data_IF_460274212148
#
_entry.id   IF_460274212148
#
_cell.length_a   1.000
_cell.length_b   1.000
_cell.length_c   1.000
_cell.angle_alpha   90.00
_cell.angle_beta   90.00
_cell.angle_gamma   90.00
#
_symmetry.space_group_name_H-M   'P 1'
#
loop_
_entity.id
_entity.type
_entity.pdbx_description
1 polymer ?
#
# COMPACT_ATOMS: atom_id res chain seq x y z
N UNK A 1 24.32 10.68 20.86
CA UNK A 1 23.74 10.26 19.32
C UNK A 1 22.45 11.32 19.38
N UNK A 2 22.72 12.15 18.41
CA UNK A 2 21.35 13.33 18.48
C UNK A 2 20.48 12.35 17.42
N UNK A 3 19.45 12.61 18.25
CA UNK A 3 17.83 12.49 17.60
C UNK A 3 17.39 13.84 17.04
N UNK A 4 17.67 13.35 15.66
CA UNK A 4 17.17 14.30 14.50
C UNK A 4 16.04 13.97 14.26
N UNK A 5 15.25 14.75 15.01
CA UNK A 5 13.72 15.44 15.00
C UNK A 5 13.31 15.67 13.85
N UNK A 6 13.02 14.90 12.83
CA UNK A 6 12.48 15.28 10.98
C UNK A 6 11.43 16.28 11.12
N UNK A 7 11.81 17.78 11.17
CA UNK A 7 10.63 18.89 10.77
C UNK A 7 9.74 18.10 9.89
N UNK A 8 9.01 18.05 10.47
CA UNK A 8 7.46 17.64 9.64
C UNK A 8 7.08 18.54 8.27
N UNK A 9 7.20 18.95 7.04
CA UNK A 9 7.01 19.55 6.12
C UNK A 9 5.49 19.96 5.98
N UNK A 10 5.26 21.12 5.76
CA UNK A 10 3.85 21.33 5.03
C UNK A 10 3.65 20.34 3.96
N UNK A 11 4.63 20.30 3.22
CA UNK A 11 4.40 19.43 1.61
C UNK A 11 4.69 18.08 1.91
N UNK A 12 4.81 17.65 3.28
CA UNK A 12 4.69 16.23 3.61
C UNK A 12 3.28 16.03 4.02
N UNK A 13 2.80 17.04 4.75
CA UNK A 13 1.72 16.92 5.31
C UNK A 13 0.35 16.65 3.97
N UNK A 14 0.70 17.49 3.15
CA UNK A 14 -0.59 17.55 1.90
C UNK A 14 -0.26 16.71 0.65
N UNK A 15 1.39 15.79 0.63
CA UNK A 15 1.40 14.47 0.48
C UNK A 15 1.02 13.44 1.00
N UNK A 16 0.76 13.43 1.95
CA UNK A 16 0.03 12.67 3.23
C UNK A 16 -1.46 12.42 2.89
N UNK A 17 -1.72 13.23 3.04
CA UNK A 17 -3.49 13.97 2.55
C UNK A 17 -4.15 13.39 1.30
N UNK A 18 -3.17 13.69 0.31
CA UNK A 18 -3.68 12.84 -1.15
C UNK A 18 -3.34 11.77 -1.22
N UNK A 19 -2.35 10.68 -0.28
CA UNK A 19 -2.02 9.34 -0.51
C UNK A 19 -3.56 8.99 0.21
N UNK A 20 -3.85 9.59 1.38
CA UNK A 20 -4.80 8.62 2.21
C UNK A 20 -6.44 8.84 1.62
N UNK A 21 -6.61 10.46 0.56
CA UNK A 21 -7.68 10.15 -0.75
C UNK A 21 -7.71 9.79 -1.44
N UNK A 22 -6.48 9.00 -1.97
CA UNK A 22 -6.44 8.20 -3.34
C UNK A 22 -6.42 6.69 -3.00
N UNK A 23 -6.04 6.34 -1.32
CA UNK A 23 -6.29 4.88 -1.09
C UNK A 23 -7.84 4.59 -0.58
N UNK A 24 -8.19 5.74 -0.13
CA UNK A 24 -10.20 5.48 -0.53
C UNK A 24 -10.24 4.10 0.66
N UNK A 25 -10.92 3.23 -0.47
CA UNK A 25 -11.78 2.02 -0.12
C UNK A 25 -10.53 0.53 -0.27
N UNK A 26 -9.39 0.93 -1.00
CA UNK A 26 -8.57 0.09 -1.47
C UNK A 26 -7.36 -0.09 -0.37
N UNK A 27 -7.25 -1.71 -0.08
CA UNK A 27 -6.23 -1.98 0.73
C UNK A 27 -4.96 -2.99 -0.12
N UNK A 28 -4.37 -1.96 -0.37
CA UNK A 28 -3.13 -2.60 -1.10
C UNK A 28 -1.76 -3.52 -0.30
N UNK A 29 -2.67 -4.31 0.22
CA UNK A 29 -2.17 -5.80 1.25
C UNK A 29 -2.34 -7.04 0.39
N UNK A 30 -1.45 -7.69 0.39
CA UNK A 30 -2.10 -9.45 0.25
C UNK A 30 -1.38 -9.54 -1.25
N UNK A 31 -1.30 -10.61 -2.18
CA UNK A 31 -1.30 -11.31 -3.17
C UNK A 31 -1.17 -10.56 -4.31
N UNK A 32 -2.14 -9.32 -4.49
CA UNK A 32 -2.83 -8.78 -5.56
C UNK A 32 -2.39 -7.25 -5.30
N UNK A 33 -1.32 -7.11 -4.10
CA UNK A 33 -0.74 -5.56 -3.92
C UNK A 33 -0.72 -4.71 -5.13
N UNK A 34 -0.05 -5.23 -6.05
CA UNK A 34 0.80 -4.50 -7.43
C UNK A 34 -0.43 -4.06 -8.12
N UNK A 35 -1.50 -4.80 -8.14
CA UNK A 35 -2.80 -4.45 -8.82
C UNK A 35 -3.67 -3.49 -8.57
N UNK A 36 -3.99 -3.64 -7.23
CA UNK A 36 -4.52 -2.30 -6.56
C UNK A 36 -3.76 -1.26 -6.30
N UNK A 37 -2.71 -1.33 -6.51
CA UNK A 37 -1.51 -0.17 -6.01
C UNK A 37 -1.75 0.74 -7.66
N UNK A 38 -1.82 0.42 -8.67
CA UNK A 38 -2.14 0.52 -9.83
C UNK A 38 -3.94 1.76 -9.77
N UNK A 39 -4.29 0.59 -9.30
CA UNK A 39 -5.79 1.73 -9.24
C UNK A 39 -5.55 2.81 -7.96
N UNK A 40 -5.02 2.81 -7.11
CA UNK A 40 -4.61 3.75 -6.52
C UNK A 40 -4.06 5.06 -7.12
N UNK A 41 -3.22 4.71 -7.73
CA UNK A 41 -2.16 5.45 -8.89
C UNK A 41 -3.11 6.54 -9.51
N UNK A 42 -4.17 5.87 -10.13
CA UNK A 42 -5.17 6.19 -11.30
C UNK A 42 -6.51 7.19 -10.74
N UNK A 43 -6.57 6.96 -9.12
CA UNK A 43 -6.92 7.89 -8.28
C UNK A 43 -6.56 9.23 -7.97
N UNK A 44 -5.37 9.66 -8.52
CA UNK A 44 -4.57 10.48 -7.66
C UNK A 44 -4.92 11.66 -8.53
N UNK A 45 -5.57 12.57 -8.34
CA UNK A 45 -5.36 13.91 -8.67
C UNK A 45 -4.09 14.28 -8.97
N UNK A 46 -3.14 14.37 -10.24
CA UNK A 46 -2.26 14.33 -10.58
C UNK A 46 -0.78 13.86 -10.31
N UNK A 47 -1.08 12.62 -11.01
CA UNK A 47 0.06 11.29 -10.85
C UNK A 47 1.64 11.93 -11.14
N UNK A 48 1.80 13.25 -11.41
CA UNK A 48 3.21 13.53 -11.70
C UNK A 48 4.07 13.98 -10.58
N UNK A 49 3.55 14.16 -8.83
CA UNK A 49 3.94 14.45 -7.99
C UNK A 49 3.95 13.18 -6.71
N UNK A 50 3.50 12.33 -7.00
CA UNK A 50 3.27 11.28 -6.22
C UNK A 50 4.10 9.91 -6.42
N UNK A 51 4.53 9.35 -6.59
CA UNK A 51 5.03 7.46 -7.18
C UNK A 51 4.40 6.66 -6.31
N UNK A 52 4.23 5.31 -7.09
CA UNK A 52 4.29 4.25 -5.83
C UNK A 52 5.35 3.98 -5.15
N UNK A 53 6.47 4.54 -4.91
CA UNK A 53 7.09 4.11 -3.98
C UNK A 53 6.65 5.10 -2.64
N UNK A 54 6.57 6.22 -3.06
CA UNK A 54 5.97 7.39 -2.03
C UNK A 54 4.97 6.68 -0.64
N UNK A 55 4.01 5.92 -1.94
CA UNK A 55 2.60 5.66 -1.32
C UNK A 55 3.25 4.20 -0.56
N UNK A 56 4.09 3.63 -0.79
CA UNK A 56 4.70 2.09 -0.29
C UNK A 56 5.33 2.31 1.04
N UNK A 57 6.64 3.68 1.05
CA UNK A 57 7.16 4.25 2.17
C UNK A 57 6.31 4.76 2.77
N UNK A 58 5.28 5.51 2.55
CA UNK A 58 4.08 6.03 3.81
C UNK A 58 3.27 4.71 4.49
N UNK A 59 2.62 3.28 3.54
CA UNK A 59 2.36 2.48 4.23
C UNK A 59 3.24 1.82 4.90
N UNK A 60 4.59 1.67 4.33
CA UNK A 60 5.40 0.73 5.30
C UNK A 60 5.64 1.12 6.64
N UNK A 61 5.70 2.60 6.88
CA UNK A 61 6.34 3.29 7.98
C UNK A 61 5.13 3.61 9.28
N UNK A 62 3.77 3.21 8.81
CA UNK A 62 2.77 3.46 9.50
C UNK A 62 2.03 2.25 9.69
N UNK A 63 2.04 1.04 8.77
CA UNK A 63 1.56 -0.53 9.38
C UNK A 63 2.45 -1.19 9.30
N UNK A 64 1.84 -2.46 9.65
CA UNK A 64 2.66 -3.87 9.86
C UNK A 64 2.38 -4.46 8.98
N UNK A 65 3.33 -4.55 7.86
CA UNK A 65 2.96 -4.93 6.71
C UNK A 65 2.94 -6.57 6.42
N UNK A 66 3.42 -7.20 7.18
CA UNK A 66 3.85 -8.48 7.24
C UNK A 66 1.89 -9.43 7.87
N UNK A 67 1.68 -8.29 9.03
CA UNK A 67 0.17 -8.34 9.57
C UNK A 67 -0.79 -8.44 8.37
N UNK A 68 -0.76 -7.46 8.01
CA UNK A 68 -2.07 -7.83 6.88
C UNK A 68 -1.62 -8.21 5.84
N UNK A 69 -0.67 -8.42 5.29
CA UNK A 69 -0.65 -9.34 4.15
C UNK A 69 -0.59 -10.30 4.59
N UNK A 70 -0.76 -11.16 5.60
CA UNK A 70 -0.89 -12.16 6.25
C UNK A 70 -2.30 -12.70 6.43
N UNK A 71 -3.32 -11.43 7.13
CA UNK A 71 -4.44 -11.57 7.54
C UNK A 71 -5.62 -11.33 6.27
N UNK A 72 -5.02 -10.63 5.02
CA UNK A 72 -5.35 -10.65 3.65
C UNK A 72 -5.24 -11.79 2.52
N UNK A 73 -4.17 -12.22 3.17
CA UNK A 73 -3.97 -13.38 2.38
C UNK A 73 -4.75 -14.64 2.82
N UNK A 74 -5.09 -14.77 4.31
CA UNK A 74 -6.19 -15.88 4.77
C UNK A 74 -7.29 -16.44 4.05
N UNK A 75 -7.88 -15.55 2.97
CA UNK A 75 -9.02 -16.02 2.29
C UNK A 75 -8.17 -16.53 0.99
N UNK A 76 -7.10 -16.53 0.59
CA UNK A 76 -6.60 -16.76 -0.45
C UNK A 76 -5.56 -18.06 -0.28
N UNK A 77 -5.41 -18.43 1.04
CA UNK A 77 -4.81 -19.94 1.54
C UNK A 77 -5.16 -20.98 1.18
N UNK A 78 -6.72 -20.71 0.93
CA UNK A 78 -7.69 -21.78 0.95
C UNK A 78 -7.67 -22.94 -0.71
N UNK A 79 -7.08 -22.64 -1.57
CA UNK A 79 -6.83 -23.00 -2.39
C UNK A 79 -5.23 -23.20 -2.72
N UNK A 80 -4.78 -24.37 -2.09
CA UNK A 80 -3.52 -24.97 -2.41
C UNK A 80 -3.68 -25.43 -3.96
N UNK A 81 -3.01 -24.65 -4.86
CA UNK A 81 -3.17 -25.69 -6.61
C UNK A 81 -2.86 -27.19 -6.45
N UNK A 82 -3.89 -27.80 -6.20
CA UNK A 82 -3.77 -29.29 -6.43
C UNK A 82 -3.48 -29.77 -8.30
N UNK A 83 -2.80 -30.34 -7.87
CA UNK A 83 -2.03 -31.05 -9.53
C UNK A 83 -3.37 -32.14 -10.08
N UNK A 84 -4.51 -32.36 -9.52
CA UNK A 84 -5.77 -33.42 -9.40
C UNK A 84 -6.52 -32.60 -10.09
N UNK A 85 -6.29 -30.81 -9.76
CA UNK A 85 -7.37 -29.92 -10.61
C UNK A 85 -7.05 -29.65 -12.36
N UNK A 86 -5.96 -30.16 -12.73
CA UNK A 86 -5.86 -30.58 -13.99
C UNK A 86 -5.86 -31.45 -14.69
N UNK A 87 -6.65 -32.47 -13.66
CA UNK A 87 -6.92 -34.05 -14.62
C UNK A 87 -8.31 -33.57 -15.17
#
# INVERSE_FOLDING_TARGET
>A
MSTATKKISNTDVNITIRILKALGKHKPFGIFRKFIMIQVLKNLKQPNVISADDIWKFLYSRYDRTKFDTLANIKYKLRKFSYDDCK
#
